data_IF_296564635688
#
_entry.id   IF_296564635688
#
_cell.length_a   1.000
_cell.length_b   1.000
_cell.length_c   1.000
_cell.angle_alpha   90.00
_cell.angle_beta   90.00
_cell.angle_gamma   90.00
#
_symmetry.space_group_name_H-M   'P 1'
#
loop_
_entity.id
_entity.type
_entity.pdbx_description
1 polymer ?
#
# COMPACT_ATOMS: atom_id res chain seq x y z
N UNK A 1 -82.73 65.69 57.22
CA UNK A 1 -81.93 65.39 58.13
C UNK A 1 -81.31 63.76 58.89
N UNK A 2 -80.26 64.21 57.86
CA UNK A 2 -79.98 62.56 58.00
C UNK A 2 -78.28 62.71 59.47
N UNK A 3 -78.53 61.76 60.42
CA UNK A 3 -77.54 61.90 61.55
C UNK A 3 -76.72 61.73 61.31
N UNK A 4 -75.39 63.20 62.02
CA UNK A 4 -74.42 63.41 61.78
C UNK A 4 -73.86 61.96 62.24
N UNK A 5 -74.30 61.05 63.60
CA UNK A 5 -73.75 60.00 64.47
C UNK A 5 -73.36 58.60 63.58
N UNK A 6 -73.85 58.37 62.50
CA UNK A 6 -73.48 57.63 61.81
C UNK A 6 -72.58 57.39 60.61
N UNK A 7 -71.89 58.51 60.95
CA UNK A 7 -70.74 59.09 60.02
C UNK A 7 -69.43 58.96 60.29
N UNK A 8 -69.11 58.86 61.47
CA UNK A 8 -68.32 58.91 62.52
C UNK A 8 -67.88 57.90 62.80
N UNK A 9 -68.72 56.79 62.89
CA UNK A 9 -69.00 55.45 63.32
C UNK A 9 -68.29 54.28 62.40
N UNK A 10 -69.12 55.17 61.24
CA UNK A 10 -68.32 54.86 59.79
C UNK A 10 -66.40 55.03 59.31
N UNK A 11 -66.26 56.20 59.50
CA UNK A 11 -64.85 57.03 59.67
C UNK A 11 -64.04 55.79 60.59
N UNK A 12 -64.27 56.09 61.80
CA UNK A 12 -63.71 55.12 63.15
C UNK A 12 -63.78 53.56 62.39
N UNK A 13 -64.16 52.98 62.25
CA UNK A 13 -64.57 51.22 61.43
C UNK A 13 -63.83 51.16 59.97
N UNK A 14 -63.45 52.52 59.15
CA UNK A 14 -62.66 52.65 58.08
C UNK A 14 -60.89 52.37 58.85
N UNK A 15 -60.99 53.63 59.79
CA UNK A 15 -59.67 53.59 60.13
C UNK A 15 -58.85 52.52 60.87
N UNK A 16 -59.56 51.97 62.13
CA UNK A 16 -59.81 50.10 62.74
C UNK A 16 -59.43 49.12 61.55
N UNK A 17 -60.40 48.99 60.57
CA UNK A 17 -59.65 47.95 59.36
C UNK A 17 -58.50 48.55 58.59
N UNK A 18 -57.65 49.74 58.66
CA UNK A 18 -57.14 50.35 57.69
C UNK A 18 -55.52 49.65 58.71
N UNK A 19 -55.68 49.90 60.34
CA UNK A 19 -54.59 49.39 60.96
C UNK A 19 -54.33 48.77 60.99
N UNK A 20 -55.34 47.54 61.28
CA UNK A 20 -55.33 45.83 60.76
C UNK A 20 -54.72 45.48 59.94
N UNK A 21 -55.11 46.06 58.53
CA UNK A 21 -54.23 45.59 57.31
C UNK A 21 -53.00 46.08 57.29
N UNK A 22 -52.42 46.73 57.92
CA UNK A 22 -51.13 47.34 58.30
C UNK A 22 -50.05 46.53 58.99
N UNK A 23 -50.72 46.46 59.82
CA UNK A 23 -49.93 45.16 61.24
C UNK A 23 -49.91 44.15 60.83
N UNK A 24 -50.48 43.33 59.47
CA UNK A 24 -50.55 42.24 59.17
C UNK A 24 -49.32 41.85 58.08
N UNK A 25 -49.36 43.17 57.38
CA UNK A 25 -48.04 43.50 56.39
C UNK A 25 -46.71 43.66 57.18
N UNK A 26 -46.31 43.84 57.70
CA UNK A 26 -45.33 44.68 59.21
C UNK A 26 -44.47 43.18 59.62
N UNK A 27 -45.12 42.39 59.39
CA UNK A 27 -44.57 40.87 60.32
C UNK A 27 -44.22 39.68 59.13
N UNK A 28 -44.08 40.27 57.83
CA UNK A 28 -43.35 38.85 57.00
C UNK A 28 -42.05 39.71 57.39
N UNK A 29 -41.32 39.22 58.19
CA UNK A 29 -39.67 38.93 57.86
C UNK A 29 -39.34 38.31 57.07
N UNK A 30 -38.35 38.67 55.67
CA UNK A 30 -37.83 37.76 54.72
C UNK A 30 -37.18 36.79 54.96
N UNK A 31 -37.60 35.69 55.13
CA UNK A 31 -37.18 34.14 55.13
C UNK A 31 -35.86 34.50 54.20
N UNK A 32 -35.03 34.32 55.17
CA UNK A 32 -33.50 34.08 54.45
C UNK A 32 -33.40 32.92 54.29
N UNK A 33 -33.66 32.85 52.90
CA UNK A 33 -33.33 31.90 51.94
C UNK A 33 -31.60 31.91 52.00
N UNK A 34 -31.84 30.38 52.47
CA UNK A 34 -30.13 30.23 52.81
C UNK A 34 -30.25 29.50 51.37
N UNK A 35 -28.80 29.93 50.70
CA UNK A 35 -28.45 29.62 49.32
C UNK A 35 -28.66 28.08 49.11
N UNK A 36 -29.60 27.64 48.75
CA UNK A 36 -29.58 26.40 48.10
C UNK A 36 -28.44 26.04 47.27
N UNK A 37 -27.67 24.98 48.31
CA UNK A 37 -26.11 24.50 47.72
C UNK A 37 -26.31 24.11 46.27
N UNK A 38 -25.57 24.61 45.40
CA UNK A 38 -26.72 24.47 44.04
C UNK A 38 -25.70 22.73 43.76
N UNK A 39 -26.72 22.06 43.38
CA UNK A 39 -26.27 20.48 43.27
C UNK A 39 -25.25 19.86 42.11
N UNK A 40 -24.26 19.58 42.16
CA UNK A 40 -23.72 19.48 41.01
C UNK A 40 -24.37 18.76 39.83
N UNK A 41 -24.25 19.66 38.68
CA UNK A 41 -24.76 19.15 37.74
C UNK A 41 -24.21 17.49 36.45
N UNK A 42 -22.83 17.37 37.01
CA UNK A 42 -22.64 15.77 36.36
C UNK A 42 -21.08 15.84 37.39
N UNK A 43 -21.13 14.58 37.83
CA UNK A 43 -20.00 13.86 38.11
C UNK A 43 -18.52 13.78 37.21
N UNK A 44 -17.51 13.71 37.48
CA UNK A 44 -16.44 14.26 36.13
C UNK A 44 -15.07 13.26 36.69
N UNK A 45 -14.41 13.25 35.95
CA UNK A 45 -12.81 12.71 36.11
C UNK A 45 -11.98 13.97 35.81
N UNK A 46 -10.91 13.98 36.11
CA UNK A 46 -10.48 15.06 35.68
C UNK A 46 -8.71 14.48 35.22
N UNK A 47 -8.51 15.51 34.54
CA UNK A 47 -6.35 14.94 33.59
C UNK A 47 -5.67 16.26 33.47
N UNK A 48 -4.78 16.15 32.95
CA UNK A 48 -4.33 17.46 33.06
C UNK A 48 -3.46 16.92 31.26
N UNK A 49 -3.03 18.04 30.36
CA UNK A 49 -2.33 17.90 29.18
C UNK A 49 -0.98 17.24 29.73
N UNK A 50 -0.84 16.02 28.52
CA UNK A 50 0.72 15.90 29.20
C UNK A 50 1.77 15.47 27.96
N UNK A 51 2.95 15.62 28.01
CA UNK A 51 3.52 15.67 26.68
C UNK A 51 3.69 14.03 26.48
N UNK A 52 2.87 13.26 24.89
CA UNK A 52 3.16 12.34 24.46
C UNK A 52 3.64 12.01 23.32
N UNK A 53 4.45 10.98 22.60
CA UNK A 53 5.17 10.72 21.67
C UNK A 53 3.80 10.59 20.49
N UNK A 54 3.96 11.28 19.75
CA UNK A 54 2.57 11.11 18.64
C UNK A 54 3.31 10.92 16.91
N UNK A 55 3.28 10.19 16.46
CA UNK A 55 3.55 9.32 15.62
C UNK A 55 3.36 10.94 14.14
N UNK A 56 4.05 10.93 13.16
CA UNK A 56 4.24 11.81 12.49
C UNK A 56 4.11 10.81 10.95
N UNK A 57 3.13 11.08 10.05
CA UNK A 57 2.93 10.25 8.99
C UNK A 57 2.40 10.78 7.96
N UNK A 58 2.91 10.66 6.71
CA UNK A 58 2.60 11.37 5.40
C UNK A 58 1.51 9.94 4.94
N UNK A 59 0.59 10.63 4.22
CA UNK A 59 -0.24 9.78 3.76
C UNK A 59 -0.14 9.86 2.08
N UNK A 60 -0.69 9.01 1.66
CA UNK A 60 -0.86 8.88 -0.22
C UNK A 60 -1.53 7.86 -0.48
N UNK A 61 -1.96 8.26 -1.32
CA UNK A 61 -3.00 7.12 -2.32
C UNK A 61 -2.15 7.09 -4.04
N UNK A 62 -2.43 5.73 -4.31
CA UNK A 62 -1.95 4.83 -5.25
C UNK A 62 -2.60 3.68 -5.80
N UNK A 63 -1.66 3.27 -6.94
CA UNK A 63 -2.11 2.01 -7.23
C UNK A 63 -1.00 0.55 -7.46
N UNK A 64 -1.56 -0.24 -6.70
CA UNK A 64 -0.64 -1.58 -6.84
C UNK A 64 -0.34 -2.17 -8.54
N UNK A 65 0.33 -2.08 -8.53
CA UNK A 65 1.27 -2.80 -9.93
C UNK A 65 1.89 -3.99 -9.90
N UNK A 66 2.34 -4.45 -10.74
CA UNK A 66 3.42 -5.26 -11.32
C UNK A 66 5.07 -4.90 -11.44
N UNK A 67 5.91 -4.78 -10.62
CA UNK A 67 7.26 -4.25 -10.86
C UNK A 67 7.40 -4.18 -11.76
N UNK A 68 7.48 -5.14 -12.56
CA UNK A 68 8.03 -5.45 -14.18
C UNK A 68 6.94 -6.42 -14.82
N UNK A 69 6.65 -6.00 -15.42
CA UNK A 69 5.93 -7.15 -17.05
C UNK A 69 6.85 -7.47 -18.08
N UNK A 70 7.15 -8.71 -18.38
CA UNK A 70 7.36 -9.03 -19.63
C UNK A 70 6.19 -9.24 -20.58
N UNK A 71 6.38 -8.71 -22.11
CA UNK A 71 5.49 -9.43 -22.99
C UNK A 71 6.19 -10.27 -23.59
N UNK A 72 5.77 -11.35 -24.12
CA UNK A 72 6.48 -12.72 -24.41
C UNK A 72 5.71 -13.00 -25.54
N UNK A 73 6.22 -12.51 -27.13
CA UNK A 73 6.30 -12.76 -28.29
C UNK A 73 6.40 -13.78 -28.74
N UNK A 74 6.07 -14.51 -30.36
CA UNK A 74 6.47 -15.30 -31.22
C UNK A 74 7.91 -14.63 -31.53
N UNK A 75 9.10 -15.46 -31.80
CA UNK A 75 9.88 -15.63 -32.61
C UNK A 75 9.80 -16.51 -34.54
N UNK A 76 8.80 -17.22 -33.79
CA UNK A 76 8.66 -17.88 -35.20
C UNK A 76 7.39 -17.21 -36.04
N UNK A 77 7.64 -17.23 -37.21
CA UNK A 77 7.22 -16.58 -38.27
C UNK A 77 6.39 -17.18 -39.82
N UNK A 78 5.08 -17.04 -39.65
CA UNK A 78 3.75 -17.91 -40.44
C UNK A 78 3.27 -19.11 -39.82
N UNK A 79 3.92 -19.52 -38.76
CA UNK A 79 3.67 -21.33 -38.67
C UNK A 79 2.33 -21.14 -37.47
N UNK A 80 1.62 -22.33 -37.80
CA UNK A 80 0.51 -22.21 -36.50
C UNK A 80 1.05 -22.70 -35.45
N UNK A 81 0.37 -22.00 -34.48
CA UNK A 81 0.25 -22.67 -33.44
C UNK A 81 -0.30 -23.79 -33.08
N UNK A 82 0.00 -24.78 -32.66
CA UNK A 82 -0.36 -26.11 -32.16
C UNK A 82 -0.81 -26.22 -30.94
N UNK A 83 0.04 -25.79 -29.78
CA UNK A 83 -0.49 -26.07 -28.55
C UNK A 83 -0.17 -24.82 -27.65
N UNK A 84 -1.08 -24.88 -26.79
CA UNK A 84 -1.22 -23.59 -25.79
C UNK A 84 -0.98 -24.72 -24.21
N UNK A 85 0.20 -24.11 -23.20
CA UNK A 85 0.02 -25.20 -22.71
C UNK A 85 -0.07 -24.41 -21.17
N UNK A 86 -0.15 -23.07 -20.91
CA UNK A 86 -0.49 -22.45 -19.51
C UNK A 86 -1.27 -21.39 -19.78
N UNK A 87 -2.03 -21.41 -18.97
CA UNK A 87 -3.21 -19.83 -18.67
C UNK A 87 -2.97 -18.50 -18.41
N UNK A 88 -4.13 -17.69 -17.93
CA UNK A 88 -3.77 -16.95 -17.46
C UNK A 88 -4.01 -17.00 -15.92
N UNK A 89 -2.95 -16.47 -14.68
CA UNK A 89 -3.14 -16.96 -13.10
C UNK A 89 -2.01 -18.28 -13.16
N UNK A 90 -1.44 -19.05 -14.04
CA UNK A 90 -0.49 -19.95 -13.93
C UNK A 90 0.84 -19.46 -13.23
N UNK A 91 1.42 -20.22 -12.67
CA UNK A 91 2.85 -19.91 -12.31
C UNK A 91 3.80 -20.30 -13.23
N UNK A 92 4.67 -19.61 -13.87
CA UNK A 92 5.79 -20.28 -14.76
C UNK A 92 6.98 -20.18 -14.04
N UNK A 93 7.81 -21.05 -14.34
CA UNK A 93 9.39 -21.26 -14.45
C UNK A 93 9.82 -20.49 -15.37
N UNK A 94 11.07 -19.97 -15.61
CA UNK A 94 12.29 -19.62 -16.39
C UNK A 94 12.82 -20.82 -17.46
N UNK A 95 12.06 -20.66 -18.81
CA UNK A 95 12.83 -21.62 -19.76
C UNK A 95 11.34 -23.07 -19.95
N UNK A 96 10.16 -22.24 -18.82
CA UNK A 96 9.36 -23.31 -19.31
C UNK A 96 8.54 -22.92 -20.31
N UNK A 97 8.29 -24.31 -21.32
CA UNK A 97 7.28 -24.36 -22.64
C UNK A 97 5.88 -23.41 -22.52
N UNK A 98 5.47 -22.30 -23.06
CA UNK A 98 3.86 -22.21 -22.37
C UNK A 98 3.45 -22.37 -23.59
N UNK A 99 3.74 -21.98 -25.39
CA UNK A 99 3.21 -22.83 -26.01
C UNK A 99 4.38 -23.49 -27.53
N UNK A 100 3.93 -24.12 -27.77
CA UNK A 100 4.56 -24.67 -29.28
C UNK A 100 3.71 -24.51 -30.46
N UNK A 101 4.89 -24.39 -31.61
CA UNK A 101 3.86 -23.94 -33.19
C UNK A 101 4.46 -25.32 -33.73
N UNK A 102 3.62 -25.01 -34.71
CA UNK A 102 3.64 -26.69 -35.68
C UNK A 102 4.85 -26.46 -36.58
N UNK A 103 6.09 -27.26 -35.56
CA UNK A 103 7.51 -27.46 -36.65
C UNK A 103 7.47 -28.63 -37.61
N UNK A 104 6.62 -29.04 -38.39
CA UNK A 104 6.75 -30.12 -39.37
C UNK A 104 7.56 -29.86 -40.55
N UNK A 105 7.37 -28.55 -40.95
CA UNK A 105 8.05 -28.24 -41.87
C UNK A 105 9.33 -27.34 -41.95
N UNK A 106 9.72 -27.26 -40.73
CA UNK A 106 10.82 -26.68 -39.72
C UNK A 106 11.60 -27.96 -39.94
N UNK A 107 11.53 -28.65 -39.23
CA UNK A 107 11.71 -30.23 -39.08
C UNK A 107 12.58 -31.49 -40.59
N UNK A 108 11.75 -31.03 -41.26
CA UNK A 108 11.92 -31.52 -42.80
C UNK A 108 12.98 -30.46 -43.41
N UNK A 109 12.75 -29.30 -43.35
CA UNK A 109 14.09 -28.38 -43.52
C UNK A 109 15.54 -28.43 -42.64
N UNK A 110 15.60 -28.97 -41.79
CA UNK A 110 16.61 -29.06 -40.60
C UNK A 110 16.88 -30.71 -41.63
N UNK A 111 15.85 -32.04 -41.55
CA UNK A 111 16.45 -33.05 -42.18
C UNK A 111 17.57 -32.67 -43.31
N UNK A 112 16.96 -31.71 -44.05
CA UNK A 112 18.07 -31.94 -45.44
C UNK A 112 19.17 -30.90 -45.29
N UNK A 113 19.05 -29.95 -44.93
CA UNK A 113 20.61 -29.08 -44.48
C UNK A 113 21.50 -30.20 -43.64
N UNK A 114 21.05 -31.07 -42.43
CA UNK A 114 21.95 -32.09 -42.23
C UNK A 114 21.98 -33.08 -43.15
N UNK A 115 21.44 -33.69 -44.24
CA UNK A 115 22.36 -34.26 -45.44
C UNK A 115 23.40 -33.30 -46.30
N UNK A 116 22.83 -32.10 -46.34
CA UNK A 116 23.88 -31.26 -47.03
C UNK A 116 24.90 -31.08 -46.70
N UNK A 117 25.13 -30.94 -45.03
CA UNK A 117 26.03 -31.11 -44.32
C UNK A 117 27.32 -32.32 -44.27
N UNK A 118 26.24 -33.47 -44.25
CA UNK A 118 27.04 -34.42 -44.72
C UNK A 118 27.82 -35.31 -45.73
N UNK A 119 26.65 -34.63 -47.41
CA UNK A 119 27.56 -34.38 -48.25
C UNK A 119 28.61 -33.69 -48.69
N UNK A 120 28.92 -32.13 -47.99
CA UNK A 120 29.77 -31.38 -47.99
C UNK A 120 31.31 -31.83 -47.33
N UNK A 121 30.87 -32.97 -45.83
CA UNK A 121 31.53 -33.85 -45.08
C UNK A 121 32.29 -34.80 -45.89
N UNK A 122 31.66 -35.45 -46.40
CA UNK A 122 32.09 -36.33 -47.26
C UNK A 122 32.96 -35.99 -48.56
N UNK A 123 32.47 -35.00 -49.43
CA UNK A 123 33.87 -34.44 -50.51
C UNK A 123 35.13 -33.75 -49.53
N UNK A 124 34.56 -32.86 -48.24
CA UNK A 124 36.23 -32.50 -47.89
C UNK A 124 36.70 -33.66 -47.05
N UNK A 125 36.16 -34.87 -46.72
CA UNK A 125 37.17 -35.92 -46.63
C UNK A 125 38.01 -36.59 -47.97
N UNK A 126 37.42 -36.66 -48.94
CA UNK A 126 37.80 -36.90 -50.78
C UNK A 126 39.12 -35.98 -50.99
N UNK A 127 38.48 -34.71 -50.71
CA UNK A 127 40.03 -33.41 -51.01
C UNK A 127 40.75 -33.74 -50.05
N UNK A 128 40.68 -33.99 -48.76
CA UNK A 128 41.69 -33.81 -48.04
C UNK A 128 42.61 -35.09 -48.06
N UNK A 129 42.02 -36.36 -48.73
CA UNK A 129 43.14 -37.42 -48.70
C UNK A 129 43.39 -37.13 -49.76
N UNK A 130 43.03 -36.38 -50.69
CA UNK A 130 43.75 -36.11 -52.08
C UNK A 130 44.75 -35.65 -52.19
N UNK A 131 44.63 -33.96 -51.41
CA UNK A 131 46.06 -32.90 -50.87
C UNK A 131 46.66 -33.71 -50.83
N UNK A 132 46.71 -34.88 -49.59
CA UNK A 132 47.75 -35.19 -48.42
C UNK A 132 48.30 -36.46 -49.54
N UNK A 133 47.78 -37.10 -50.71
CA UNK A 133 48.60 -37.84 -51.87
C UNK A 133 49.80 -37.08 -52.25
N UNK A 134 49.17 -35.60 -52.56
CA UNK A 134 49.63 -35.06 -53.64
C UNK A 134 50.90 -33.92 -52.35
N UNK A 135 51.00 -33.79 -50.98
CA UNK A 135 51.96 -33.14 -50.71
C UNK A 135 53.38 -34.41 -50.40
N UNK A 136 52.67 -35.69 -50.82
CA UNK A 136 53.76 -36.51 -50.29
C UNK A 136 54.29 -37.01 -52.02
N UNK A 137 53.72 -37.02 -53.09
CA UNK A 137 53.82 -36.44 -54.21
C UNK A 137 55.12 -35.60 -54.79
N UNK A 138 54.98 -34.31 -53.73
CA UNK A 138 55.89 -33.48 -54.19
C UNK A 138 57.17 -33.47 -54.17
N UNK A 139 57.77 -34.39 -52.78
CA UNK A 139 58.79 -34.98 -52.53
C UNK A 139 59.52 -35.69 -53.42
N UNK A 140 58.99 -36.33 -53.88
CA UNK A 140 59.42 -37.48 -54.96
C UNK A 140 59.67 -36.66 -55.93
N UNK A 141 59.04 -34.98 -56.91
CA UNK A 141 58.51 -34.61 -58.03
C UNK A 141 57.74 -35.82 -58.93
N UNK A 142 57.42 -36.40 -58.69
CA UNK A 142 56.46 -37.53 -59.17
C UNK A 142 55.23 -36.55 -60.08
N UNK A 143 54.54 -35.33 -59.37
CA UNK A 143 53.65 -34.34 -59.79
C UNK A 143 53.97 -33.07 -60.02
N UNK A 144 53.48 -31.79 -60.97
CA UNK A 144 53.77 -31.05 -61.43
C UNK A 144 53.01 -29.99 -60.17
N UNK A 145 53.75 -29.27 -60.00
CA UNK A 145 53.50 -28.02 -58.97
C UNK A 145 52.18 -27.56 -59.07
N UNK A 146 51.65 -27.31 -60.39
CA UNK A 146 50.35 -26.86 -60.93
C UNK A 146 49.37 -27.38 -60.49
N UNK A 147 49.79 -29.34 -60.36
CA UNK A 147 48.71 -30.27 -59.77
C UNK A 147 48.66 -30.53 -58.54
N UNK A 148 49.81 -29.90 -57.94
CA UNK A 148 49.69 -29.86 -56.60
C UNK A 148 48.49 -28.60 -56.02
N UNK A 149 48.59 -27.83 -56.42
CA UNK A 149 48.26 -26.61 -56.21
C UNK A 149 46.54 -26.68 -56.27
N UNK A 150 46.77 -27.39 -57.94
CA UNK A 150 44.77 -27.37 -57.96
C UNK A 150 44.40 -27.88 -56.46
N UNK A 151 45.02 -29.59 -56.29
CA UNK A 151 44.27 -30.19 -55.04
C UNK A 151 44.32 -29.42 -53.67
N UNK A 152 45.33 -28.81 -53.59
CA UNK A 152 45.34 -28.07 -52.68
C UNK A 152 44.65 -26.87 -52.31
N UNK A 153 43.87 -26.20 -53.41
CA UNK A 153 42.80 -25.57 -53.22
C UNK A 153 41.41 -26.35 -53.45
N UNK A 154 41.15 -27.42 -53.80
CA UNK A 154 40.27 -28.25 -53.79
C UNK A 154 40.08 -28.51 -52.07
N UNK A 155 40.72 -28.91 -51.67
CA UNK A 155 40.52 -29.18 -50.30
C UNK A 155 40.18 -27.46 -49.65
N UNK A 156 41.07 -26.56 -49.65
CA UNK A 156 40.31 -25.49 -49.08
C UNK A 156 39.00 -25.17 -49.66
N UNK A 157 38.42 -25.38 -50.83
CA UNK A 157 37.43 -24.98 -51.32
C UNK A 157 36.44 -25.92 -50.53
N UNK A 158 36.52 -27.17 -50.53
CA UNK A 158 35.64 -28.37 -50.07
C UNK A 158 35.57 -28.03 -48.33
N UNK A 159 36.44 -27.37 -47.83
CA UNK A 159 37.01 -27.17 -46.33
C UNK A 159 35.36 -25.69 -46.26
N UNK A 160 35.53 -24.85 -46.90
CA UNK A 160 34.34 -23.42 -46.76
C UNK A 160 33.36 -24.14 -47.30
N UNK A 161 32.86 -24.93 -48.24
CA UNK A 161 31.85 -25.43 -48.28
C UNK A 161 30.54 -26.10 -47.36
N UNK A 162 32.00 -27.11 -46.66
CA UNK A 162 31.32 -27.71 -45.45
C UNK A 162 30.91 -26.58 -44.20
N UNK A 163 32.07 -25.60 -44.17
CA UNK A 163 31.41 -24.28 -43.49
C UNK A 163 30.17 -23.28 -43.78
N UNK A 164 29.87 -23.71 -45.08
CA UNK A 164 28.94 -23.11 -45.31
C UNK A 164 27.67 -23.97 -45.20
N UNK A 165 27.65 -24.55 -45.18
CA UNK A 165 26.67 -25.79 -45.24
C UNK A 165 26.19 -26.16 -43.65
N UNK A 166 27.21 -25.91 -42.73
CA UNK A 166 26.91 -25.75 -41.01
C UNK A 166 26.28 -24.76 -40.38
N UNK A 167 26.59 -23.53 -41.28
CA UNK A 167 25.85 -22.68 -41.25
C UNK A 167 24.33 -22.55 -41.36
N UNK A 168 24.22 -22.68 -42.47
CA UNK A 168 22.39 -22.83 -42.65
C UNK A 168 22.13 -23.90 -42.08
N UNK A 169 22.64 -25.59 -41.58
CA UNK A 169 22.37 -26.19 -40.51
C UNK A 169 21.95 -25.49 -39.73
N UNK A 170 22.90 -24.99 -38.58
CA UNK A 170 22.78 -24.03 -37.61
C UNK A 170 21.43 -22.66 -37.76
N UNK A 171 21.10 -22.78 -38.40
CA UNK A 171 19.91 -21.37 -39.02
C UNK A 171 18.83 -22.39 -38.66
N UNK A 172 18.57 -23.37 -39.45
CA UNK A 172 17.16 -24.86 -39.33
C UNK A 172 17.23 -24.69 -37.85
N UNK A 173 18.47 -25.37 -36.86
CA UNK A 173 18.45 -25.82 -35.94
C UNK A 173 17.97 -24.39 -34.84
N UNK A 174 18.34 -23.45 -34.98
CA UNK A 174 17.70 -22.06 -34.30
C UNK A 174 16.28 -21.78 -34.70
N UNK A 175 16.08 -22.02 -35.86
CA UNK A 175 14.12 -22.15 -36.12
C UNK A 175 13.27 -23.30 -35.78
N UNK A 176 13.85 -24.17 -35.26
CA UNK A 176 13.08 -25.34 -34.83
C UNK A 176 13.23 -25.35 -33.15
N UNK A 177 14.08 -24.51 -32.81
CA UNK A 177 14.06 -23.97 -31.24
C UNK A 177 12.99 -22.91 -30.76
N UNK A 178 12.93 -21.79 -32.15
CA UNK A 178 12.02 -20.56 -31.62
C UNK A 178 10.33 -21.16 -32.11
N UNK A 179 10.12 -22.59 -32.63
CA UNK A 179 9.01 -23.18 -32.33
C UNK A 179 8.53 -23.15 -31.02
N UNK A 180 9.20 -23.24 -30.14
CA UNK A 180 8.91 -23.22 -29.02
C UNK A 180 8.84 -21.75 -28.25
N UNK A 181 7.57 -21.39 -27.41
CA UNK A 181 7.64 -20.27 -26.91
C UNK A 181 8.05 -20.43 -25.54
N UNK A 182 9.04 -19.94 -24.78
CA UNK A 182 9.48 -20.25 -23.29
C UNK A 182 9.32 -18.91 -22.50
N UNK A 183 9.00 -18.87 -21.36
CA UNK A 183 9.17 -18.00 -20.36
C UNK A 183 10.51 -17.21 -20.19
N UNK A 184 10.75 -16.41 -20.28
CA UNK A 184 12.10 -15.54 -19.92
C UNK A 184 12.43 -15.69 -18.41
N UNK A 185 11.94 -16.08 -17.96
CA UNK A 185 11.93 -15.52 -15.85
C UNK A 185 10.69 -16.48 -15.29
N UNK A 186 11.36 -16.95 -14.03
CA UNK A 186 9.95 -17.05 -13.17
C UNK A 186 8.44 -15.85 -12.91
N UNK A 187 7.22 -16.12 -12.99
CA UNK A 187 6.65 -15.21 -12.53
C UNK A 187 5.28 -15.76 -12.87
N UNK A 188 4.20 -14.95 -12.91
CA UNK A 188 2.84 -15.52 -13.24
C UNK A 188 2.10 -14.53 -14.57
N UNK A 189 1.65 -15.84 -15.09
CA UNK A 189 0.71 -15.25 -16.75
C UNK A 189 -0.52 -14.59 -16.39
N UNK A 190 -0.20 -13.15 -16.33
CA UNK A 190 -1.41 -12.13 -16.41
C UNK A 190 -2.24 -11.83 -17.57
N UNK A 191 -1.94 -12.03 -18.87
CA UNK A 191 -2.47 -12.16 -19.76
C UNK A 191 -1.86 -13.04 -20.77
N UNK A 192 -3.25 -13.49 -21.85
CA UNK A 192 -2.86 -14.74 -22.87
C UNK A 192 -3.85 -14.49 -23.89
N UNK A 193 -3.18 -13.75 -25.27
CA UNK A 193 -3.66 -14.03 -26.46
C UNK A 193 -3.62 -15.00 -27.58
N UNK A 194 -2.59 -15.58 -27.24
CA UNK A 194 -2.18 -16.96 -28.06
C UNK A 194 -3.34 -17.64 -27.79
N UNK A 195 -3.98 -18.05 -29.50
CA UNK A 195 -4.87 -18.77 -29.34
C UNK A 195 -4.88 -20.24 -30.19
N UNK A 196 -4.64 -21.46 -30.04
CA UNK A 196 -4.44 -22.96 -31.03
C UNK A 196 -5.10 -22.76 -32.40
N UNK A 197 -4.32 -23.08 -33.34
CA UNK A 197 -4.83 -22.49 -34.56
C UNK A 197 -4.54 -21.50 -35.56
N UNK A 198 -4.24 -20.71 -34.55
CA UNK A 198 -4.05 -19.34 -35.45
C UNK A 198 -2.59 -19.70 -35.80
N UNK A 199 -2.67 -18.69 -36.82
CA UNK A 199 -1.14 -18.81 -37.68
C UNK A 199 -0.78 -16.57 -37.53
N UNK A 200 0.75 -16.95 -37.01
CA UNK A 200 1.14 -15.62 -36.39
C UNK A 200 2.40 -15.07 -37.02
N UNK A 201 2.46 -13.76 -36.86
CA UNK A 201 3.89 -13.45 -37.39
C UNK A 201 4.78 -13.21 -36.33
N UNK A 202 6.04 -13.09 -37.21
CA UNK A 202 6.99 -12.63 -35.71
C UNK A 202 6.78 -11.20 -35.02
N UNK A 203 7.41 -11.12 -33.91
CA UNK A 203 6.99 -10.01 -32.67
C UNK A 203 5.52 -10.04 -32.24
N UNK A 204 4.64 -11.01 -32.93
CA UNK A 204 3.01 -10.55 -32.21
C UNK A 204 2.79 -11.06 -30.21
N UNK A 205 2.65 -10.48 -30.13
CA UNK A 205 2.50 -11.12 -28.46
C UNK A 205 1.26 -11.73 -27.90
N UNK A 206 1.96 -12.88 -27.10
CA UNK A 206 1.50 -14.37 -26.93
C UNK A 206 0.79 -14.44 -25.78
N UNK A 207 1.91 -13.99 -24.43
CA UNK A 207 1.75 -13.85 -23.07
C UNK A 207 1.93 -12.59 -22.73
N UNK A 208 1.19 -12.36 -21.80
CA UNK A 208 2.15 -11.04 -20.50
C UNK A 208 2.15 -11.46 -19.41
N UNK A 209 3.33 -11.57 -19.25
CA UNK A 209 3.76 -12.02 -17.47
C UNK A 209 4.17 -11.36 -16.11
N UNK A 210 4.07 -11.30 -15.14
CA UNK A 210 4.30 -10.53 -14.42
C UNK A 210 6.11 -11.42 -13.21
N UNK A 211 7.09 -10.56 -13.63
CA UNK A 211 8.48 -11.24 -13.61
C UNK A 211 7.98 -11.23 -11.79
N UNK A 212 8.37 -12.95 -11.44
CA UNK A 212 8.52 -12.87 -10.08
C UNK A 212 7.60 -12.81 -9.21
N UNK A 213 6.65 -12.92 -10.03
CA UNK A 213 5.54 -12.49 -8.88
C UNK A 213 5.69 -11.28 -8.07
N UNK A 214 6.31 -10.69 -8.08
CA UNK A 214 6.20 -8.94 -7.39
C UNK A 214 5.77 -7.94 -7.76
N UNK A 215 4.88 -7.45 -6.67
CA UNK A 215 4.18 -6.46 -6.54
C UNK A 215 5.02 -5.02 -6.02
N UNK A 216 4.52 -3.89 -6.52
CA UNK A 216 4.81 -2.61 -6.05
C UNK A 216 3.17 -1.78 -6.03
N UNK A 217 3.82 -0.81 -4.94
CA UNK A 217 2.63 0.21 -4.55
C UNK A 217 3.24 1.51 -5.32
N UNK A 218 2.59 1.81 -6.48
CA UNK A 218 3.24 3.25 -6.79
C UNK A 218 2.23 4.58 -6.48
N UNK A 219 2.66 5.26 -5.04
CA UNK A 219 1.89 6.35 -4.65
C UNK A 219 2.52 8.14 -5.21
N UNK A 220 1.55 8.69 -5.31
CA UNK A 220 1.47 9.72 -5.27
C UNK A 220 1.48 10.70 -4.39
N UNK A 221 2.68 10.98 -3.64
CA UNK A 221 3.11 11.91 -2.65
C UNK A 221 3.79 13.50 -2.91
N UNK A 222 3.00 14.11 -2.08
CA UNK A 222 3.34 15.83 -2.83
C UNK A 222 4.47 16.16 -2.35
N UNK A 223 5.11 16.74 -3.61
CA UNK A 223 6.41 17.42 -3.12
C UNK A 223 7.29 18.23 -2.24
N UNK A 224 5.89 18.73 -1.89
CA UNK A 224 6.72 19.33 0.12
C UNK A 224 6.99 18.81 0.93
N UNK A 225 6.16 16.77 1.23
CA UNK A 225 6.57 15.90 1.94
C UNK A 225 7.48 15.17 1.71
N UNK A 226 7.85 15.50 0.46
CA UNK A 226 9.11 14.40 -0.07
C UNK A 226 10.48 14.60 0.73
N UNK A 227 11.10 15.55 1.15
CA UNK A 227 12.32 15.84 1.98
C UNK A 227 11.77 15.00 3.56
N UNK A 228 10.68 14.40 3.56
CA UNK A 228 10.52 13.74 5.13
C UNK A 228 10.95 12.34 4.97
N UNK A 229 10.71 11.79 3.67
CA UNK A 229 11.06 10.66 2.79
C UNK A 229 12.07 9.83 2.94
N UNK A 230 12.48 8.80 3.40
CA UNK A 230 14.05 8.16 3.23
C UNK A 230 13.44 6.55 2.56
N UNK A 231 14.58 6.58 1.48
CA UNK A 231 14.58 5.14 1.31
C UNK A 231 14.93 3.93 1.81
N UNK A 232 14.31 3.11 2.29
CA UNK A 232 14.26 1.69 3.23
C UNK A 232 13.19 1.86 4.26
N UNK A 233 12.57 3.15 4.22
CA UNK A 233 11.27 3.37 5.52
C UNK A 233 10.20 1.97 5.16
N UNK A 234 9.64 1.75 6.03
CA UNK A 234 8.30 0.65 6.16
C UNK A 234 7.18 1.83 6.21
N UNK A 235 6.33 1.44 5.11
CA UNK A 235 5.23 1.55 4.64
C UNK A 235 3.51 0.77 4.76
N UNK A 236 2.87 0.97 5.13
CA UNK A 236 1.67 0.51 5.66
C UNK A 236 0.46 1.09 4.29
N UNK A 237 0.44 -0.27 3.31
CA UNK A 237 -0.37 -0.19 2.40
C UNK A 237 -1.59 -0.87 2.47
N UNK A 238 -2.56 -0.09 2.29
CA UNK A 238 -4.08 -0.85 2.63
C UNK A 238 -5.12 -0.56 1.21
N UNK A 239 -4.78 -1.96 0.65
CA UNK A 239 -5.44 -2.01 -0.68
C UNK A 239 -7.22 -1.63 -0.46
N UNK A 240 -7.88 -1.22 -0.95
CA UNK A 240 -9.56 -0.90 -1.38
C UNK A 240 -10.14 -2.56 -0.61
N UNK A 241 -10.89 -2.27 0.58
CA UNK A 241 -11.48 -3.78 0.66
C UNK A 241 -10.25 -4.80 1.14
N UNK A 242 -9.38 -4.80 1.16
CA UNK A 242 -8.08 -5.80 1.50
C UNK A 242 -7.48 -5.48 3.45
N UNK A 243 -6.58 -6.04 3.37
CA UNK A 243 -6.00 -6.15 4.88
C UNK A 243 -4.26 -5.05 4.54
N UNK A 244 -4.37 -4.67 5.88
CA UNK A 244 -2.62 -3.99 5.72
C UNK A 244 -2.03 -4.94 5.54
N UNK A 245 -0.61 -4.09 4.46
CA UNK A 245 0.09 -4.73 3.54
C UNK A 245 1.09 -3.93 4.23
N UNK A 246 2.61 -4.76 4.75
CA UNK A 246 3.69 -4.04 5.35
C UNK A 246 4.24 -3.48 3.56
N UNK A 247 4.99 -2.66 3.42
CA UNK A 247 5.97 -2.83 2.29
C UNK A 247 7.35 -1.92 2.74
N UNK A 248 7.73 -1.64 1.71
CA UNK A 248 8.91 -0.76 2.21
C UNK A 248 9.51 0.00 0.51
N UNK A 249 9.81 1.06 1.28
CA UNK A 249 9.99 2.28 0.51
C UNK A 249 11.17 2.13 -0.63
N UNK A 250 10.99 1.81 -1.51
CA UNK A 250 12.41 1.26 -2.51
C UNK A 250 12.94 3.43 -3.51
N UNK A 251 12.26 3.52 -3.95
CA UNK A 251 12.48 4.47 -4.66
C UNK A 251 11.54 5.97 -4.73
N UNK A 252 11.64 6.98 -4.73
CA UNK A 252 11.10 8.09 -5.12
C UNK A 252 11.17 8.78 -6.19
N UNK A 253 11.10 9.19 -7.44
CA UNK A 253 11.14 9.33 -8.90
C UNK A 253 11.97 10.47 -8.71
N UNK A 254 12.53 10.40 -9.70
CA UNK A 254 13.19 11.74 -10.07
C UNK A 254 12.82 12.92 -10.29
N UNK A 255 11.37 12.72 -11.03
CA UNK A 255 10.93 13.67 -11.72
C UNK A 255 9.85 14.10 -10.82
N UNK A 256 9.15 15.29 -11.10
CA UNK A 256 7.85 15.62 -10.05
C UNK A 256 7.00 16.07 -11.39
N UNK A 257 6.00 15.65 -11.27
CA UNK A 257 4.66 16.09 -12.58
C UNK A 257 4.32 17.60 -12.08
N UNK A 258 4.88 18.66 -13.05
CA UNK A 258 4.49 19.77 -13.24
C UNK A 258 3.04 20.10 -12.45
N UNK A 259 2.21 19.31 -13.16
CA UNK A 259 0.82 19.66 -13.33
C UNK A 259 -0.11 19.43 -12.02
N UNK A 260 0.17 18.25 -11.22
CA UNK A 260 -0.23 17.99 -10.12
C UNK A 260 0.45 18.28 -8.80
N UNK A 261 1.97 18.51 -9.02
CA UNK A 261 3.17 18.77 -8.21
C UNK A 261 3.14 17.24 -7.21
N UNK A 262 3.16 16.42 -7.90
CA UNK A 262 3.33 15.32 -7.18
C UNK A 262 4.11 14.51 -7.61
N UNK A 263 4.98 13.51 -6.95
CA UNK A 263 6.16 12.81 -7.24
C UNK A 263 5.81 11.28 -6.56
N UNK A 264 6.31 10.66 -7.97
CA UNK A 264 5.96 9.15 -7.79
C UNK A 264 6.74 8.25 -6.77
N UNK A 265 5.98 7.54 -6.07
CA UNK A 265 6.75 6.92 -4.90
C UNK A 265 6.87 5.51 -5.13
N UNK A 266 7.90 4.50 -5.17
CA UNK A 266 7.82 3.12 -4.97
C UNK A 266 7.94 2.23 -4.25
N UNK A 267 6.48 1.31 -4.15
CA UNK A 267 6.97 0.91 -2.44
C UNK A 267 7.05 -0.88 -2.71
N UNK A 268 7.88 -1.62 -2.16
CA UNK A 268 8.29 -3.01 -2.63
C UNK A 268 7.07 -3.40 -1.70
N UNK A 269 6.24 -4.36 -2.24
CA UNK A 269 5.45 -5.13 -1.42
C UNK A 269 5.92 -6.38 -1.51
N UNK A 270 6.69 -7.45 -0.57
CA UNK A 270 7.74 -8.41 -0.72
C UNK A 270 6.69 -9.82 -0.28
N UNK A 271 5.03 -9.24 0.56
CA UNK A 271 3.90 -10.34 0.88
C UNK A 271 2.56 -9.73 0.20
N UNK A 272 2.22 -9.36 -1.05
CA UNK A 272 1.01 -8.69 -1.10
C UNK A 272 -0.57 -9.59 -0.71
N UNK A 273 -0.21 -11.09 -0.61
CA UNK A 273 -0.98 -11.67 -0.04
C UNK A 273 -2.66 -11.61 -1.01
N UNK A 274 -3.60 -11.03 -0.66
CA UNK A 274 -4.86 -11.36 -1.68
C UNK A 274 -4.25 -10.11 -2.68
N UNK A 275 -3.53 -9.01 -2.82
CA UNK A 275 -3.52 -7.81 -3.81
C UNK A 275 -3.25 -8.23 -4.78
N UNK A 276 -3.76 -7.49 -5.80
CA UNK A 276 -3.67 -8.05 -7.15
C UNK A 276 -3.17 -6.40 -7.64
N UNK A 277 -2.48 -6.84 -9.08
CA UNK A 277 -2.16 -5.26 -9.55
C UNK A 277 -3.10 -4.78 -10.35
N UNK A 278 -3.15 -3.43 -10.43
CA UNK A 278 -4.12 -2.45 -10.89
C UNK A 278 -5.15 -2.31 -9.88
N UNK A 279 -5.18 -2.65 -8.11
CA UNK A 279 -6.17 -2.63 -7.32
C UNK A 279 -5.26 -0.88 -6.75
N UNK A 280 -6.56 -0.15 -6.71
CA UNK A 280 -6.05 1.21 -5.25
C UNK A 280 -5.88 0.87 -4.04
N UNK A 281 -4.65 1.82 -3.66
CA UNK A 281 -4.25 1.38 -1.92
C UNK A 281 -4.09 2.40 -2.14
N UNK A 282 -4.75 3.04 -0.27
CA UNK A 282 -3.98 3.97 0.53
C UNK A 282 -2.66 3.52 1.06
N UNK A 283 -1.62 4.41 1.51
CA UNK A 283 -0.73 3.99 2.79
C UNK A 283 -0.32 5.36 3.03
N UNK A 284 0.27 5.00 4.48
CA UNK A 284 0.97 6.26 5.03
C UNK A 284 2.56 5.76 5.76
N UNK A 285 3.54 6.57 5.37
CA UNK A 285 4.75 6.63 5.35
C UNK A 285 4.57 7.13 7.16
N UNK A 286 5.60 6.16 7.96
CA UNK A 286 5.84 6.13 8.94
C UNK A 286 7.40 7.29 9.36
N UNK A 287 6.92 8.01 9.38
CA UNK A 287 8.14 9.40 9.25
C UNK A 287 9.11 9.65 10.40
N UNK A 288 8.19 9.68 11.45
CA UNK A 288 8.85 9.54 12.92
C UNK A 288 7.86 9.56 14.43
N UNK A 289 8.65 10.02 15.17
CA UNK A 289 7.74 10.58 16.38
C UNK A 289 7.84 12.00 16.89
N UNK A 290 6.92 12.73 17.30
CA UNK A 290 7.32 14.06 17.75
C UNK A 290 6.63 14.37 19.09
N UNK A 291 7.02 14.93 20.29
CA UNK A 291 6.80 15.18 21.38
C UNK A 291 5.66 16.01 21.61
N UNK A 292 4.51 16.04 21.45
CA UNK A 292 3.61 16.96 21.44
C UNK A 292 2.65 17.13 22.81
N UNK A 293 2.10 18.16 23.11
CA UNK A 293 1.09 18.71 24.17
C UNK A 293 0.17 17.82 24.18
N UNK A 294 -0.80 16.72 24.45
CA UNK A 294 -1.68 16.07 23.95
C UNK A 294 -2.68 15.91 25.44
N UNK A 295 -4.42 16.04 25.23
CA UNK A 295 -5.20 15.48 25.38
C UNK A 295 -6.12 13.92 25.46
N UNK A 296 -6.17 13.56 26.93
CA UNK A 296 -7.20 12.32 26.15
C UNK A 296 -8.27 12.99 25.03
N UNK A 297 -8.77 11.93 23.64
CA UNK A 297 -10.01 12.88 22.90
C UNK A 297 -10.92 13.11 23.57
N UNK A 298 -11.72 12.30 24.26
CA UNK A 298 -12.93 12.69 25.19
C UNK A 298 -12.99 14.21 26.14
N UNK A 299 -12.19 14.42 25.93
CA UNK A 299 -11.52 15.73 27.44
C UNK A 299 -12.08 16.73 26.35
N UNK A 300 -12.26 16.92 24.52
CA UNK A 300 -12.12 17.87 23.88
C UNK A 300 -13.30 17.98 23.37
N UNK A 301 -14.45 18.92 23.47
CA UNK A 301 -15.92 19.22 22.85
C UNK A 301 -15.80 20.21 21.78
N UNK A 302 -16.63 19.51 20.50
CA UNK A 302 -16.55 20.63 19.63
C UNK A 302 -18.20 21.12 19.52
N UNK A 303 -17.98 22.24 19.80
CA UNK A 303 -19.27 22.75 19.96
C UNK A 303 -19.27 24.49 19.26
N UNK A 304 -20.22 25.17 18.46
CA UNK A 304 -20.23 25.99 17.17
C UNK A 304 -19.38 26.36 16.44
N UNK A 305 -18.53 24.79 15.74
CA UNK A 305 -17.64 25.08 14.71
C UNK A 305 -15.88 24.68 15.79
N UNK A 306 -15.70 25.12 17.00
CA UNK A 306 -14.82 25.29 17.37
C UNK A 306 -14.22 24.45 18.60
N UNK A 307 -13.13 23.73 18.87
CA UNK A 307 -12.78 22.77 19.81
C UNK A 307 -12.88 23.80 21.36
N UNK A 308 -13.56 22.88 22.15
CA UNK A 308 -13.68 23.43 23.63
C UNK A 308 -13.07 22.48 24.68
N UNK A 309 -12.39 22.87 25.98
CA UNK A 309 -12.10 21.89 26.98
C UNK A 309 -12.28 22.78 28.33
N UNK A 310 -13.65 22.08 29.10
CA UNK A 310 -13.75 22.47 30.46
C UNK A 310 -12.45 22.12 31.62
N UNK A 311 -12.15 23.76 31.58
CA UNK A 311 -10.82 23.35 32.72
C UNK A 311 -11.83 23.62 34.45
N UNK A 312 -11.31 23.05 35.50
CA UNK A 312 -11.63 23.33 36.41
C UNK A 312 -11.29 24.56 37.15
N UNK A 313 -12.20 25.35 38.10
CA UNK A 313 -12.21 26.24 38.07
C UNK A 313 -12.46 27.09 39.85
N UNK A 314 -12.63 27.80 40.39
CA UNK A 314 -12.52 27.89 41.53
C UNK A 314 -14.15 27.19 42.16
N UNK A 315 -13.93 26.86 43.47
CA UNK A 315 -15.63 25.80 44.05
C UNK A 315 -16.35 25.50 43.40
N UNK A 316 -15.10 24.53 42.33
CA UNK A 316 -15.76 23.12 41.43
C UNK A 316 -16.78 23.29 40.20
N UNK A 317 -16.32 25.14 40.16
CA UNK A 317 -17.07 25.31 38.87
C UNK A 317 -16.27 24.93 37.40
N UNK A 318 -17.02 24.49 36.01
CA UNK A 318 -16.33 24.60 34.88
C UNK A 318 -16.34 26.04 34.32
N UNK A 319 -14.67 25.82 33.61
CA UNK A 319 -15.00 26.98 32.60
C UNK A 319 -15.01 26.69 31.06
N UNK A 320 -14.98 26.85 30.44
CA UNK A 320 -15.67 26.56 29.01
C UNK A 320 -14.58 27.71 28.42
N UNK A 321 -13.24 26.51 27.72
CA UNK A 321 -12.17 27.25 27.19
C UNK A 321 -11.95 26.82 25.95
N UNK A 322 -11.80 27.74 24.74
CA UNK A 322 -11.24 27.62 23.61
C UNK A 322 -10.10 26.90 23.46
N UNK A 323 -9.55 25.80 23.06
CA UNK A 323 -8.36 25.33 22.42
C UNK A 323 -8.39 25.22 20.62
N UNK A 324 -7.18 25.26 20.64
CA UNK A 324 -6.90 24.79 19.22
C UNK A 324 -6.00 23.30 19.14
N UNK A 325 -6.77 22.80 18.48
CA UNK A 325 -6.23 21.02 18.23
C UNK A 325 -5.86 20.83 17.21
N UNK A 326 -4.67 19.81 16.96
CA UNK A 326 -4.09 19.56 16.17
C UNK A 326 -4.22 18.19 15.55
N UNK A 327 -3.08 17.23 15.74
CA UNK A 327 -3.03 16.09 15.33
C UNK A 327 -3.85 15.52 16.04
N UNK A 328 -4.50 13.93 15.64
CA UNK A 328 -5.08 12.95 16.45
C UNK A 328 -4.94 12.37 16.30
N UNK A 329 -4.92 10.64 17.18
CA UNK A 329 -4.83 9.40 17.45
C UNK A 329 -6.23 9.21 17.70
N UNK A 330 -5.88 7.64 17.91
CA UNK A 330 -7.55 6.58 18.18
C UNK A 330 -8.07 7.63 19.70
N UNK A 331 -6.83 7.48 20.49
CA UNK A 331 -7.43 8.20 22.19
C UNK A 331 -6.74 9.40 22.25
N UNK A 332 -6.21 10.21 21.84
CA UNK A 332 -5.29 11.53 22.31
C UNK A 332 -5.66 12.35 20.61
N UNK A 333 -5.34 13.62 21.88
CA UNK A 333 -5.67 14.57 20.57
C UNK A 333 -4.62 15.78 21.37
N UNK A 334 -3.35 16.63 20.04
CA UNK A 334 -2.68 17.63 20.00
C UNK A 334 -3.30 18.67 20.54
N UNK A 335 -2.93 19.51 21.87
CA UNK A 335 -3.34 20.53 21.66
C UNK A 335 -2.22 21.99 21.49
N UNK A 336 -2.66 22.54 20.38
CA UNK A 336 -1.56 23.29 19.79
C UNK A 336 -1.09 24.71 21.02
N UNK A 337 -2.56 25.60 21.21
CA UNK A 337 -2.85 26.29 22.24
C UNK A 337 -4.01 26.44 22.92
N UNK A 338 -3.83 26.89 23.90
CA UNK A 338 -5.16 27.65 25.10
C UNK A 338 -5.21 26.69 25.94
N UNK A 339 -3.93 26.18 26.34
CA UNK A 339 -3.94 25.56 27.74
C UNK A 339 -2.09 25.37 28.04
N UNK A 340 -2.32 25.70 29.65
CA UNK A 340 -0.92 25.22 30.14
C UNK A 340 -0.92 24.01 30.83
N UNK A 341 0.33 23.66 30.87
CA UNK A 341 0.63 21.93 31.35
C UNK A 341 0.17 21.55 32.94
N UNK A 342 -0.12 23.16 33.69
CA UNK A 342 -1.15 22.25 35.16
C UNK A 342 -1.95 22.98 35.11
N UNK A 343 -2.85 23.07 34.05
CA UNK A 343 -4.45 23.23 33.79
C UNK A 343 -4.82 21.82 34.14
N UNK A 344 -6.17 21.50 35.03
CA UNK A 344 -6.54 20.46 34.89
C UNK A 344 -8.03 21.16 34.57
N UNK A 345 -8.43 19.84 33.58
CA UNK A 345 -9.38 19.67 32.58
C UNK A 345 -10.58 18.40 32.82
N UNK A 346 -11.58 18.39 32.33
CA UNK A 346 -12.33 17.29 32.77
C UNK A 346 -12.30 16.19 31.72
N UNK A 347 -11.71 15.19 31.77
CA UNK A 347 -11.36 14.16 31.06
C UNK A 347 -12.55 13.26 30.28
N UNK A 348 -13.75 13.06 30.78
CA UNK A 348 -15.34 13.02 30.63
C UNK A 348 -16.36 13.42 30.94
N UNK A 349 -17.52 13.36 30.21
CA UNK A 349 -18.29 14.09 30.39
C UNK A 349 -18.62 15.33 29.90
N UNK A 350 -18.06 16.02 29.47
CA UNK A 350 -17.50 17.52 29.04
C UNK A 350 -18.82 17.80 27.76
N UNK A 351 -19.27 17.05 27.12
CA UNK A 351 -20.29 17.46 25.92
C UNK A 351 -21.72 17.78 26.83
N UNK A 352 -22.16 17.26 28.02
CA UNK A 352 -23.28 17.65 28.60
C UNK A 352 -23.00 18.74 30.08
N UNK A 353 -21.61 19.22 29.89
CA UNK A 353 -21.38 20.08 30.59
C UNK A 353 -21.39 21.88 30.50
N UNK A 354 -22.29 23.08 30.83
CA UNK A 354 -21.79 24.18 30.49
C UNK A 354 -21.32 24.89 30.71
N UNK A 355 -20.74 26.44 30.67
CA UNK A 355 -19.75 27.60 31.16
C UNK A 355 -20.37 27.80 32.41
N UNK A 356 -19.41 27.64 33.60
CA UNK A 356 -19.82 28.15 35.04
C UNK A 356 -20.82 26.45 35.72
N UNK A 357 -20.69 25.65 35.36
CA UNK A 357 -22.06 24.28 36.05
C UNK A 357 -20.42 24.16 37.02
N UNK A 358 -21.91 23.48 38.03
CA UNK A 358 -20.77 22.76 38.86
C UNK A 358 -20.46 21.59 39.30
N UNK A 359 -19.63 20.61 39.36
CA UNK A 359 -19.37 19.41 39.03
C UNK A 359 -18.43 19.00 40.18
N UNK A 360 -18.99 17.40 40.23
CA UNK A 360 -18.23 16.52 41.21
C UNK A 360 -17.23 15.91 40.89
N UNK A 361 -16.17 16.14 41.21
CA UNK A 361 -15.07 15.65 40.99
C UNK A 361 -15.08 14.18 41.67
N UNK A 362 -14.64 12.76 40.45
CA UNK A 362 -14.21 11.95 41.41
C UNK A 362 -12.62 11.31 40.82
N UNK A 363 -12.18 10.58 41.85
CA UNK A 363 -10.83 9.80 41.24
C UNK A 363 -10.98 9.61 40.60
N UNK A 364 -10.06 9.21 38.87
CA UNK A 364 -10.19 8.48 38.07
C UNK A 364 -9.66 6.77 38.39
N UNK A 365 -10.30 5.94 38.34
CA UNK A 365 -10.19 4.56 39.26
C UNK A 365 -9.59 4.27 37.64
N UNK A 366 -8.30 3.94 37.97
CA UNK A 366 -7.80 3.58 36.77
C UNK A 366 -8.27 2.35 35.83
N UNK A 367 -8.30 1.92 34.26
CA UNK A 367 -8.75 0.79 33.94
C UNK A 367 -8.52 -0.59 34.27
N UNK A 368 -9.37 -1.24 34.87
CA UNK A 368 -8.95 -2.84 35.10
C UNK A 368 -8.10 -3.46 34.34
N UNK A 369 -6.44 -3.40 34.01
CA UNK A 369 -5.97 -4.06 33.37
C UNK A 369 -6.70 -5.59 33.17
N UNK A 370 -7.30 -5.56 32.43
CA UNK A 370 -7.56 -6.72 31.96
C UNK A 370 -6.23 -8.18 31.83
N UNK A 371 -6.05 -8.26 32.57
CA UNK A 371 -5.10 -9.70 32.74
C UNK A 371 -6.08 -10.89 31.83
N UNK A 372 -5.91 -11.11 30.78
CA UNK A 372 -6.45 -12.15 30.00
C UNK A 372 -5.74 -13.08 30.52
N UNK A 373 -6.28 -13.74 31.14
CA UNK A 373 -5.39 -14.94 31.84
C UNK A 373 -4.66 -16.23 31.03
N UNK A 374 -3.85 -16.10 31.20
CA UNK A 374 -3.05 -17.20 30.04
C UNK A 374 -3.31 -18.49 30.68
N UNK A 375 -3.94 -18.95 29.86
CA UNK A 375 -4.53 -20.42 29.48
C UNK A 375 -3.76 -21.40 29.61
N UNK A 376 -3.73 -21.85 31.03
CA UNK A 376 -2.63 -22.74 31.20
C UNK A 376 -3.24 -23.97 30.30
N UNK A 377 -2.27 -24.41 29.98
CA UNK A 377 -2.42 -25.82 28.79
C UNK A 377 -2.49 -26.62 29.71
N UNK A 378 -3.96 -27.67 29.04
CA UNK A 378 -4.24 -29.23 29.59
C UNK A 378 -3.38 -29.88 28.22
N UNK A 379 -2.66 -31.07 29.46
CA UNK A 379 -1.82 -31.94 29.08
C UNK A 379 -2.84 -32.90 28.14
N UNK A 380 -2.31 -34.05 27.10
CA UNK A 380 -3.29 -35.11 26.64
C UNK A 380 -3.03 -36.50 27.54
N UNK A 381 -3.86 -36.60 27.15
CA UNK A 381 -4.70 -37.96 28.49
C UNK A 381 -3.95 -38.54 27.27
N UNK A 382 -2.70 -39.80 27.64
CA UNK A 382 -2.92 -41.07 26.72
C UNK A 382 -3.50 -42.03 27.45
N UNK A 383 -4.24 -42.68 26.59
CA UNK A 383 -5.28 -43.83 26.60
C UNK A 383 -4.39 -45.07 26.34
N UNK A 384 -4.66 -45.82 26.73
CA UNK A 384 -3.28 -47.64 26.27
C UNK A 384 -4.58 -47.90 25.02
#
# INVERSE_FOLDING_TARGET
MMNSTYFYVAVIAGIALAVTSIAITATRQPEHSEPVAARPALTVTLTQPQFDLMPIKVSANGNIMAWQEASIGTEADGLRLAEVKVNVGDVVRRGQVLAVFAAHTITAELAQSRAATAEALAALAEATANAGRARELRETGAMSGQQIQQYLTQERAAQARLEGARAVEKTQQLRLVQTQVLAPDDGVICARTATVGAVLPSGQELYRMILGNRLEWRAEVAAADLPQLKTGQTVQVRPEGGEPITGTLRMIAPLIDTQTRNAMVYVDLPQPGAARAGMFARGEFAIGTERLLTLPQTSVVLRDGFSHVFRLGAQSRVIQTKVTTGRRTANRVEIVSGLDLSTQVVAAGGSFLGDGDLVRVVAEVPPAENHRASNRGIAPIVLK
#
